data_IF_078460598872
#
_entry.id   IF_078460598872
#
_cell.length_a   1.000
_cell.length_b   1.000
_cell.length_c   1.000
_cell.angle_alpha   90.00
_cell.angle_beta   90.00
_cell.angle_gamma   90.00
#
_symmetry.space_group_name_H-M   'P 1'
#
loop_
_entity.id
_entity.type
_entity.pdbx_description
1 polymer ?
#
# COMPACT_ATOMS: atom_id res chain seq x y z
N UNK A 1 7.98 11.28 -15.03
CA UNK A 1 8.04 11.30 -13.52
C UNK A 1 6.25 10.82 -12.98
N UNK A 2 6.17 10.20 -12.24
CA UNK A 2 4.94 9.59 -12.08
C UNK A 2 4.26 10.38 -10.66
N UNK A 3 3.36 10.44 -9.98
CA UNK A 3 2.85 10.85 -9.26
C UNK A 3 2.18 9.59 -8.56
N UNK A 4 3.21 9.54 -7.34
CA UNK A 4 2.56 7.74 -6.47
C UNK A 4 1.84 8.64 -5.26
N UNK A 5 0.62 8.03 -4.86
CA UNK A 5 -0.27 8.08 -3.48
C UNK A 5 0.80 6.61 -2.20
N UNK A 6 0.78 7.49 -1.25
CA UNK A 6 0.88 6.32 -0.21
C UNK A 6 -0.31 6.84 0.75
N UNK A 7 -0.69 5.16 1.51
CA UNK A 7 -1.93 5.53 2.66
C UNK A 7 -0.83 5.21 3.77
N UNK A 8 -1.52 5.63 4.61
CA UNK A 8 -0.56 5.87 6.18
C UNK A 8 -1.28 6.08 7.54
N UNK A 9 -1.16 4.94 8.19
CA UNK A 9 -1.95 5.17 9.34
C UNK A 9 -0.88 4.76 10.51
N UNK A 10 -1.12 4.87 11.90
CA UNK A 10 -0.15 4.60 12.84
C UNK A 10 0.04 3.01 13.32
N UNK A 11 0.97 2.84 13.71
CA UNK A 11 1.62 1.39 13.49
C UNK A 11 2.09 0.95 12.32
N UNK A 12 2.17 1.75 11.39
CA UNK A 12 3.22 0.94 10.37
C UNK A 12 4.33 0.29 10.21
N UNK A 13 4.66 -0.90 9.32
CA UNK A 13 6.16 -0.92 9.51
C UNK A 13 7.27 -0.21 9.05
N UNK A 14 8.20 0.35 10.25
CA UNK A 14 8.70 1.41 9.82
C UNK A 14 9.67 1.38 8.70
N UNK A 15 10.25 0.10 8.21
CA UNK A 15 10.70 0.31 6.64
C UNK A 15 10.09 -0.09 5.93
N UNK A 16 8.76 -0.55 5.56
CA UNK A 16 8.43 -1.15 4.87
C UNK A 16 7.36 0.56 4.40
N UNK A 17 7.42 1.81 4.92
CA UNK A 17 6.98 2.41 4.75
C UNK A 17 8.39 3.53 4.04
N UNK A 18 9.56 3.64 4.33
CA UNK A 18 10.37 4.58 4.49
C UNK A 18 11.36 4.19 3.25
N UNK A 19 11.39 2.35 3.50
CA UNK A 19 12.40 2.18 1.83
C UNK A 19 11.95 2.58 0.60
N UNK A 20 10.59 2.39 0.68
CA UNK A 20 9.62 2.67 -0.38
C UNK A 20 9.68 3.92 -0.61
N UNK A 21 9.43 4.48 0.16
CA UNK A 21 9.13 6.19 0.04
C UNK A 21 10.37 6.64 -0.59
N UNK A 22 11.65 6.31 0.05
CA UNK A 22 12.63 7.12 -0.28
C UNK A 22 13.18 6.74 -1.81
N UNK A 23 12.91 5.32 -2.13
CA UNK A 23 13.33 4.81 -3.28
C UNK A 23 12.68 6.04 -4.54
N UNK A 24 11.35 6.05 -4.51
CA UNK A 24 10.49 6.14 -5.38
C UNK A 24 10.94 7.57 -5.52
N UNK A 25 11.12 8.38 -4.43
CA UNK A 25 11.78 9.96 -4.64
C UNK A 25 13.33 10.09 -5.41
N UNK A 26 13.84 9.26 -4.59
CA UNK A 26 15.32 9.12 -5.48
C UNK A 26 15.29 8.68 -7.05
N UNK A 27 14.22 8.05 -7.51
CA UNK A 27 14.31 7.69 -8.98
C UNK A 27 13.65 9.05 -9.38
N UNK A 28 12.86 10.35 -8.83
CA UNK A 28 12.83 11.00 -9.52
C UNK A 28 10.78 11.41 -9.58
N UNK A 29 10.36 10.46 -8.86
CA UNK A 29 8.99 10.45 -9.09
C UNK A 29 8.91 11.59 -7.74
N UNK A 30 7.74 11.81 -7.47
CA UNK A 30 6.62 12.82 -6.63
C UNK A 30 5.57 11.94 -5.79
N UNK A 31 5.90 11.93 -4.30
CA UNK A 31 5.04 11.29 -3.38
C UNK A 31 4.00 12.20 -2.43
N UNK A 32 2.93 11.03 -2.60
CA UNK A 32 1.68 11.89 -1.44
C UNK A 32 1.40 11.20 -0.58
N UNK A 33 1.90 11.50 0.74
CA UNK A 33 1.60 10.48 1.69
C UNK A 33 -0.23 10.75 2.06
N UNK A 34 -1.16 10.26 2.12
CA UNK A 34 -2.84 10.43 2.46
C UNK A 34 -2.79 9.40 3.88
N UNK A 35 -3.01 10.14 4.79
CA UNK A 35 -3.46 9.80 5.98
C UNK A 35 -5.05 10.08 6.55
N UNK A 36 -5.36 9.32 7.42
CA UNK A 36 -7.09 9.54 7.60
C UNK A 36 -7.56 10.93 8.09
N UNK A 37 -6.24 11.75 8.48
CA UNK A 37 -6.75 13.33 8.44
C UNK A 37 -5.01 13.99 8.36
N UNK A 38 -5.41 14.80 7.27
CA UNK A 38 -4.04 16.08 7.08
C UNK A 38 -3.64 16.50 7.92
N UNK A 39 -2.24 16.90 8.53
CA UNK A 39 -1.39 17.07 9.27
C UNK A 39 -1.55 16.33 10.33
N UNK A 40 -2.12 15.40 10.41
CA UNK A 40 -2.14 14.50 12.11
C UNK A 40 -0.71 13.59 12.07
N UNK A 41 0.42 13.53 12.81
CA UNK A 41 1.16 12.59 12.88
C UNK A 41 1.25 11.54 13.31
N UNK A 42 1.56 10.47 12.53
CA UNK A 42 1.49 8.66 12.70
C UNK A 42 2.78 8.73 12.82
N UNK A 43 2.79 7.14 13.68
CA UNK A 43 4.61 6.62 14.35
C UNK A 43 4.12 5.10 13.47
N UNK A 44 5.98 4.77 13.21
CA UNK A 44 5.98 3.15 13.22
C UNK A 44 6.03 2.57 14.31
N UNK A 45 5.36 1.26 14.23
CA UNK A 45 5.27 0.27 15.37
C UNK A 45 6.81 0.07 16.39
N UNK A 46 7.78 0.37 15.56
CA UNK A 46 9.22 0.16 15.74
C UNK A 46 9.48 1.58 16.33
N UNK A 47 9.00 2.50 16.37
CA UNK A 47 9.13 3.94 16.83
C UNK A 47 10.56 4.65 16.12
N UNK A 48 10.83 3.76 15.19
CA UNK A 48 11.99 4.42 14.65
C UNK A 48 11.64 5.30 13.09
N UNK A 49 10.27 5.52 12.74
CA UNK A 49 9.96 6.30 12.01
C UNK A 49 8.70 6.90 12.69
N UNK A 50 8.33 8.61 12.30
CA UNK A 50 7.47 8.96 11.76
C UNK A 50 7.23 9.93 10.94
N UNK A 51 5.79 9.93 10.52
CA UNK A 51 5.37 11.24 9.37
C UNK A 51 4.10 11.68 9.86
N UNK A 52 4.19 13.09 8.78
CA UNK A 52 2.77 13.98 8.95
C UNK A 52 2.18 13.81 7.29
N UNK A 53 1.15 12.64 7.66
CA UNK A 53 0.80 13.24 6.00
C UNK A 53 0.19 14.85 5.53
N UNK A 54 0.39 15.09 4.49
CA UNK A 54 0.08 15.98 3.95
C UNK A 54 -1.13 16.38 3.91
N UNK A 55 -1.97 15.32 3.38
CA UNK A 55 -3.34 14.57 2.68
C UNK A 55 -4.36 13.67 3.77
N UNK A 56 -5.62 14.27 4.08
CA UNK A 56 -6.40 13.43 4.22
C UNK A 56 -7.22 12.74 2.43
N UNK A 57 -8.13 11.75 2.65
CA UNK A 57 -8.85 11.04 1.72
C UNK A 57 -9.90 12.00 0.70
N UNK A 58 -9.93 13.38 1.62
CA UNK A 58 -10.70 14.48 0.82
C UNK A 58 -10.04 15.60 0.52
N UNK A 59 -8.70 15.52 0.78
CA UNK A 59 -8.46 16.31 0.81
C UNK A 59 -7.64 16.16 -1.12
N UNK A 60 -7.73 15.06 -1.62
CA UNK A 60 -6.90 14.43 -2.70
C UNK A 60 -8.15 13.54 -3.86
N UNK A 61 -7.47 13.78 -5.24
CA UNK A 61 -8.54 12.97 -6.33
C UNK A 61 -7.65 12.07 -6.73
N UNK A 62 -8.24 10.55 -6.91
CA UNK A 62 -7.90 9.45 -7.30
C UNK A 62 -7.07 10.39 -8.60
N UNK A 63 -7.63 10.76 -9.48
CA UNK A 63 -7.27 10.93 -10.67
C UNK A 63 -5.76 11.88 -11.01
N UNK A 64 -5.04 12.05 -9.73
CA UNK A 64 -4.36 12.96 -9.19
C UNK A 64 -3.04 11.86 -9.39
N UNK A 65 -3.10 10.54 -9.27
CA UNK A 65 -1.96 9.87 -8.76
C UNK A 65 -2.26 8.44 -10.48
N UNK A 66 -0.82 8.36 -10.55
CA UNK A 66 -0.48 6.66 -11.21
C UNK A 66 -0.45 5.62 -10.42
N UNK A 67 -0.33 5.69 -9.18
CA UNK A 67 0.23 4.67 -8.87
C UNK A 67 -0.24 4.60 -7.27
N UNK A 68 -0.61 3.51 -6.21
CA UNK A 68 -0.76 3.61 -4.87
C UNK A 68 0.43 2.42 -4.25
N UNK A 69 0.77 2.87 -3.24
CA UNK A 69 1.53 2.02 -2.30
C UNK A 69 1.05 1.96 -0.76
N UNK A 70 0.62 0.62 -0.77
CA UNK A 70 0.42 0.44 0.89
C UNK A 70 1.35 -0.39 1.82
N UNK A 71 1.96 0.61 3.07
CA UNK A 71 2.69 -0.10 3.71
C UNK A 71 1.79 -1.04 4.71
N UNK A 72 2.82 -2.13 5.36
CA UNK A 72 2.08 -2.84 6.58
C UNK A 72 1.62 -2.74 7.50
N UNK A 73 2.51 -3.54 8.57
CA UNK A 73 2.23 -3.38 10.12
C UNK A 73 0.68 -3.23 10.55
N UNK A 74 0.10 -2.25 11.14
CA UNK A 74 -0.96 -2.16 11.96
C UNK A 74 -1.98 -1.34 11.20
N UNK A 75 -1.04 -0.75 10.29
CA UNK A 75 -1.64 0.42 9.75
C UNK A 75 -2.41 0.06 8.51
N UNK A 76 -2.80 -0.93 7.88
CA UNK A 76 -4.04 -1.04 7.12
C UNK A 76 -4.85 -1.69 7.91
N UNK A 77 -4.89 -2.17 8.62
CA UNK A 77 -5.69 -2.58 9.73
C UNK A 77 -7.17 -1.19 10.48
N UNK A 78 -6.24 -0.62 10.36
CA UNK A 78 -6.85 1.43 11.26
C UNK A 78 -7.44 1.75 9.74
N UNK A 79 -6.78 1.60 8.63
CA UNK A 79 -6.93 2.39 7.70
C UNK A 79 -8.20 1.94 7.30
N UNK A 80 -8.39 0.42 6.95
CA UNK A 80 -9.49 -0.20 6.48
C UNK A 80 -11.27 0.55 7.31
N UNK A 81 -11.07 1.09 7.65
CA UNK A 81 -12.38 1.55 8.87
C UNK A 81 -13.00 2.50 8.18
N UNK A 82 -11.86 3.42 7.23
CA UNK A 82 -12.16 4.95 7.08
C UNK A 82 -12.22 4.39 5.30
N UNK A 83 -13.38 5.14 5.29
CA UNK A 83 -14.15 4.75 3.99
C UNK A 83 -13.98 5.73 2.56
N UNK A 84 -13.17 6.97 3.16
CA UNK A 84 -12.56 7.45 2.26
C UNK A 84 -11.20 7.22 1.91
N UNK A 85 -10.29 6.55 2.47
CA UNK A 85 -9.44 5.58 1.86
C UNK A 85 -9.57 4.44 1.34
N UNK A 86 -10.38 3.69 2.00
CA UNK A 86 -10.90 2.55 0.94
C UNK A 86 -11.85 2.93 -0.48
N UNK A 87 -12.01 4.46 -0.43
CA UNK A 87 -12.69 4.60 -1.71
C UNK A 87 -11.38 5.33 -2.72
N UNK A 88 -10.43 6.01 -2.28
CA UNK A 88 -9.28 5.81 -2.71
C UNK A 88 -8.74 5.03 -3.68
N UNK A 89 -8.61 3.57 -2.49
CA UNK A 89 -7.88 2.01 -3.16
C UNK A 89 -8.79 2.07 -4.42
N UNK A 90 -9.75 1.66 -4.07
CA UNK A 90 -10.81 1.42 -4.78
C UNK A 90 -10.69 1.95 -6.09
N UNK A 91 -11.01 3.13 -6.08
CA UNK A 91 -10.58 4.02 -7.60
C UNK A 91 -9.07 3.65 -8.39
N UNK A 92 -7.93 3.97 -7.64
CA UNK A 92 -7.08 4.38 -8.11
C UNK A 92 -6.93 2.98 -8.50
N UNK A 93 -7.06 1.72 -8.53
CA UNK A 93 -7.15 -0.09 -8.48
C UNK A 93 -8.13 -0.32 -9.83
N UNK A 94 -9.06 0.18 -9.68
CA UNK A 94 -10.13 0.13 -10.49
C UNK A 94 -9.63 0.82 -12.13
N UNK A 95 -9.03 2.13 -11.64
CA UNK A 95 -8.53 2.82 -12.85
C UNK A 95 -7.18 2.02 -13.79
N UNK A 96 -6.90 0.67 -13.47
CA UNK A 96 -5.95 -0.25 -13.98
C UNK A 96 -4.64 0.10 -13.70
N UNK A 97 -4.08 1.20 -12.62
CA UNK A 97 -3.26 2.02 -12.33
C UNK A 97 -2.47 1.14 -11.07
N UNK A 98 -1.04 0.90 -11.06
CA UNK A 98 -0.25 0.23 -9.97
C UNK A 98 -0.62 0.41 -8.52
N UNK A 99 -1.50 -0.47 -8.06
CA UNK A 99 -1.24 -0.96 -6.61
C UNK A 99 -0.23 -2.14 -5.66
N UNK A 100 0.43 -1.06 -5.54
CA UNK A 100 1.67 -2.28 -4.34
C UNK A 100 1.14 -2.40 -3.62
N UNK A 101 0.98 -3.43 -2.23
CA UNK A 101 0.54 -3.86 -0.91
C UNK A 101 1.77 -4.61 -0.81
N UNK A 102 2.29 -4.47 1.01
CA UNK A 102 3.46 -5.22 1.55
C UNK A 102 2.75 -5.81 2.84
N UNK A 103 2.52 -6.88 3.04
CA UNK A 103 3.23 -7.61 4.87
C UNK A 103 1.22 -7.57 5.13
N UNK A 104 0.42 -6.95 5.65
CA UNK A 104 -0.65 -7.01 6.78
C UNK A 104 -1.07 -5.88 5.76
N UNK A 105 -0.75 -5.55 4.28
CA UNK A 105 -1.63 -4.60 3.78
C UNK A 105 -2.72 -5.16 2.82
N UNK A 106 -2.56 -6.29 2.71
CA UNK A 106 -3.61 -7.44 2.15
C UNK A 106 -5.18 -7.14 2.34
N UNK A 107 -5.18 -6.66 3.85
CA UNK A 107 -6.17 -6.43 4.86
C UNK A 107 -6.92 -5.26 4.18
N UNK A 108 -6.01 -4.10 3.46
CA UNK A 108 -6.82 -2.93 3.50
C UNK A 108 -7.63 -3.15 1.57
N UNK A 109 -6.75 -4.40 1.07
CA UNK A 109 -7.06 -4.65 -0.50
C UNK A 109 -8.21 -5.53 -0.43
N UNK A 110 -8.60 -6.76 0.70
CA UNK A 110 -9.80 -7.19 0.85
C UNK A 110 -10.53 -6.30 1.23
N UNK A 111 -10.50 -5.04 2.25
CA UNK A 111 -12.03 -4.26 2.47
C UNK A 111 -12.04 -3.22 0.75
N UNK A 112 -11.38 -3.01 -0.33
CA UNK A 112 -11.73 -2.41 -1.25
C UNK A 112 -12.22 -3.12 -2.14
N UNK A 113 -12.06 -4.52 -2.27
CA UNK A 113 -12.98 -5.56 -3.00
C UNK A 113 -11.91 -5.82 -4.19
N UNK A 114 -9.66 -5.33 -3.78
CA UNK A 114 -9.46 -5.73 -5.22
C UNK A 114 -8.36 -6.91 -5.48
N UNK A 115 -8.76 -8.19 -4.18
CA UNK A 115 -8.13 -9.34 -4.51
C UNK A 115 -8.72 -10.53 -5.36
N UNK A 116 -10.08 -9.90 -5.67
CA UNK A 116 -11.34 -11.09 -6.14
C UNK A 116 -10.96 -11.92 -7.63
N UNK A 117 -10.26 -12.89 -7.49
CA UNK A 117 -9.63 -13.39 -8.59
C UNK A 117 -8.47 -13.47 -9.08
N UNK A 118 -7.62 -12.66 -8.17
CA UNK A 118 -6.35 -12.28 -8.35
C UNK A 118 -4.99 -13.08 -7.67
N UNK A 119 -4.10 -13.13 -8.18
CA UNK A 119 -2.77 -13.88 -7.65
C UNK A 119 -2.30 -13.23 -6.63
N UNK A 120 -2.22 -13.26 -5.14
CA UNK A 120 -1.34 -12.33 -4.50
C UNK A 120 -0.46 -12.91 -3.37
N UNK A 121 0.36 -12.55 -2.73
CA UNK A 121 0.89 -12.75 -1.80
C UNK A 121 0.80 -11.97 -0.76
N UNK A 122 1.34 -12.08 0.58
CA UNK A 122 1.44 -11.15 1.93
C UNK A 122 1.99 -11.76 3.23
N UNK A 123 2.11 -11.41 4.61
CA UNK A 123 2.27 -11.50 5.55
C UNK A 123 1.13 -13.09 5.57
N UNK A 124 1.79 -14.47 6.27
CA UNK A 124 1.29 -15.65 6.29
C UNK A 124 0.13 -15.70 6.98
N UNK A 125 0.03 -14.47 8.28
CA UNK A 125 -1.05 -14.63 9.13
C UNK A 125 -2.38 -14.16 8.38
N UNK A 126 -2.68 -13.27 7.21
CA UNK A 126 -3.58 -13.17 6.56
C UNK A 126 -3.60 -14.05 6.03
N UNK A 127 -2.95 -15.17 4.73
CA UNK A 127 -3.62 -15.92 3.71
C UNK A 127 -4.90 -16.51 3.65
N UNK A 128 -4.93 -17.15 4.90
CA UNK A 128 -6.82 -17.49 4.75
C UNK A 128 -7.64 -16.48 4.45
N UNK A 129 -7.66 -15.15 5.19
CA UNK A 129 -8.16 -14.51 5.20
C UNK A 129 -8.26 -13.92 3.23
N UNK A 130 -7.36 -13.63 2.59
CA UNK A 130 -7.48 -13.24 1.08
C UNK A 130 -7.76 -14.73 0.31
N UNK A 131 -7.62 -15.65 0.69
CA UNK A 131 -8.15 -16.80 0.23
C UNK A 131 -9.80 -16.61 0.27
N UNK A 132 -10.42 -16.45 1.74
CA UNK A 132 -11.64 -15.98 1.57
C UNK A 132 -11.97 -14.89 0.74
N UNK A 133 -11.38 -13.91 0.44
CA UNK A 133 -11.28 -12.95 -0.19
C UNK A 133 -11.92 -13.17 -1.65
N UNK A 134 -11.65 -14.43 -2.19
CA UNK A 134 -11.08 -14.73 -3.42
C UNK A 134 -9.58 -14.80 -4.22
N UNK A 135 -8.77 -14.42 -3.62
CA UNK A 135 -7.55 -14.28 -3.78
C UNK A 135 -7.03 -15.87 -4.12
N UNK A 136 -6.34 -16.10 -5.04
CA UNK A 136 -5.28 -16.76 -5.05
C UNK A 136 -3.78 -16.74 -4.17
N UNK A 137 -3.81 -17.08 -3.33
CA UNK A 137 -2.36 -16.93 -2.82
C UNK A 137 -1.03 -17.94 -2.56
N UNK A 138 -0.19 -17.78 -2.81
CA UNK A 138 1.54 -17.87 -3.02
C UNK A 138 2.36 -17.68 -2.28
N UNK A 139 3.12 -18.11 -2.21
CA UNK A 139 4.18 -17.89 -1.15
C UNK A 139 5.69 -17.35 -2.15
N UNK A 140 5.78 -16.51 -2.03
CA UNK A 140 6.63 -15.47 -2.65
C UNK A 140 7.06 -14.41 -2.63
N UNK A 141 8.13 -13.55 -2.85
CA UNK A 141 8.78 -12.17 -2.55
C UNK A 141 7.91 -11.46 -3.19
N UNK A 142 7.77 -11.49 -4.48
CA UNK A 142 6.38 -10.41 -4.85
C UNK A 142 5.93 -11.49 -6.03
N UNK A 143 4.55 -10.95 -5.91
CA UNK A 143 2.99 -11.41 -6.89
C UNK A 143 2.87 -10.34 -7.39
N UNK A 144 2.81 -10.50 -9.15
CA UNK A 144 1.96 -9.53 -9.52
C UNK A 144 0.79 -10.00 -10.62
N UNK A 145 -0.36 -9.63 -10.66
CA UNK A 145 -1.42 -9.90 -11.33
C UNK A 145 -2.37 -8.63 -11.67
N UNK A 146 -2.21 -8.60 -13.12
CA UNK A 146 -2.36 -7.13 -13.51
C UNK A 146 -1.64 -6.16 -13.34
N UNK A 147 -2.32 -5.24 -12.59
CA UNK A 147 -2.06 -3.78 -11.66
C UNK A 147 -1.33 -3.94 -9.95
N UNK A 148 -2.17 -5.19 -9.84
CA UNK A 148 -2.02 -5.33 -8.28
C UNK A 148 -0.22 -6.24 -8.38
N UNK A 149 0.58 -5.41 -6.78
CA UNK A 149 1.77 -5.70 -7.04
C UNK A 149 1.71 -6.30 -5.53
N UNK A 150 2.22 -7.50 -5.05
CA UNK A 150 1.83 -7.70 -3.65
C UNK A 150 3.47 -8.32 -3.06
N UNK A 151 3.82 -8.30 -1.38
CA UNK A 151 4.78 -8.93 -1.28
C UNK A 151 4.86 -9.30 0.16
N UNK A 152 5.70 -10.36 1.11
CA UNK A 152 4.96 -10.81 2.16
C UNK A 152 5.62 -10.05 3.33
N UNK A 153 7.13 -9.40 3.39
CA UNK A 153 7.70 -9.06 4.43
C UNK A 153 9.12 -7.96 4.36
N UNK A 154 9.16 -7.17 5.08
CA UNK A 154 10.65 -6.48 5.22
C UNK A 154 11.74 -6.87 4.56
N UNK A 155 12.06 -8.10 4.17
CA UNK A 155 12.65 -8.96 3.68
C UNK A 155 13.00 -8.64 2.26
N UNK A 156 11.39 -8.61 1.48
CA UNK A 156 10.90 -8.83 0.43
C UNK A 156 11.39 -7.04 0.19
N UNK A 157 11.68 -6.02 0.55
CA UNK A 157 11.65 -4.71 -0.03
C UNK A 157 12.65 -4.75 -1.01
N UNK A 158 13.28 -5.43 -1.21
CA UNK A 158 14.32 -4.69 -2.57
C UNK A 158 13.40 -5.45 -3.90
N UNK A 159 12.89 -6.64 -3.65
CA UNK A 159 12.33 -6.82 -4.85
C UNK A 159 10.72 -6.04 -4.91
N UNK A 160 10.05 -6.03 -3.82
CA UNK A 160 8.81 -4.95 -3.91
C UNK A 160 9.54 -3.56 -4.53
N UNK A 161 10.30 -3.16 -4.40
CA UNK A 161 10.58 -1.62 -5.25
C UNK A 161 11.06 -1.35 -6.01
N UNK A 162 11.89 -2.68 -6.36
CA UNK A 162 12.29 -2.97 -7.99
C UNK A 162 11.15 -2.93 -8.96
N UNK A 163 10.26 -4.31 -8.40
CA UNK A 163 8.69 -4.13 -9.57
C UNK A 163 7.69 -2.84 -9.40
N UNK A 164 7.88 -2.20 -8.48
CA UNK A 164 7.10 -0.90 -8.36
C UNK A 164 7.63 -0.05 -9.50
N UNK A 165 9.34 0.13 -9.48
CA UNK A 165 9.89 1.31 -10.15
C UNK A 165 9.71 0.88 -11.52
N UNK A 166 9.66 -0.55 -12.09
CA UNK A 166 9.64 -0.94 -12.99
C UNK A 166 8.38 -0.23 -13.51
N UNK A 167 6.96 -0.03 -13.21
CA UNK A 167 5.86 0.09 -13.24
C UNK A 167 5.28 1.80 -13.50
N UNK A 168 6.06 2.47 -12.88
CA UNK A 168 6.40 3.95 -13.00
C UNK A 168 7.41 4.49 -14.33
#
# INVERSE_FOLDING_TARGET
MAKVAFVLGDDFEDSEFKVPYDRIREAGHKVTVVGAKANKEVKGKKGKETFTPEAGPGDVNADQFDALVIPGGYSPDKLRTNDGIVSLVQKIFGADKPVAAICHAGSLLIEADAVRGKRVTSWPSIRTDLINAGAKWEDSEVVEDGNLITSRKPDDLDAFCATILQRL
#
